data_IF_999966720225
#
_entry.id   IF_999966720225
#
_cell.length_a   1.000
_cell.length_b   1.000
_cell.length_c   1.000
_cell.angle_alpha   90.00
_cell.angle_beta   90.00
_cell.angle_gamma   90.00
#
_symmetry.space_group_name_H-M   'P 1'
#
loop_
_entity.id
_entity.type
_entity.pdbx_description
1 polymer ?
#
# COMPACT_ATOMS: atom_id res chain seq x y z
N UNK A 1 24.67 14.69 -18.46
CA UNK A 1 24.06 13.23 -18.29
C UNK A 1 22.84 12.90 -17.59
N UNK A 2 22.05 13.37 -17.27
CA UNK A 2 21.06 13.10 -16.77
C UNK A 2 21.08 11.33 -16.20
N UNK A 3 21.45 10.61 -15.36
CA UNK A 3 21.16 8.97 -15.00
C UNK A 3 19.89 9.09 -15.04
N UNK A 4 18.96 7.97 -16.31
CA UNK A 4 17.66 7.92 -15.67
C UNK A 4 17.27 7.45 -14.68
N UNK A 5 16.29 7.54 -13.81
CA UNK A 5 15.76 6.71 -12.51
C UNK A 5 15.75 5.48 -12.74
N UNK A 6 16.37 4.06 -12.35
CA UNK A 6 15.99 2.56 -12.44
C UNK A 6 14.62 3.13 -12.52
N UNK A 7 14.17 1.59 -13.48
CA UNK A 7 12.77 1.00 -13.53
C UNK A 7 12.98 0.24 -12.49
N UNK A 8 11.53 -0.13 -12.11
CA UNK A 8 11.02 -0.84 -11.00
C UNK A 8 11.35 -2.42 -10.69
N UNK A 9 11.91 -2.87 -11.78
CA UNK A 9 12.79 -4.54 -11.86
C UNK A 9 14.09 -4.28 -11.83
N UNK A 10 14.78 -3.12 -11.88
CA UNK A 10 15.93 -3.13 -11.68
C UNK A 10 16.74 -2.33 -10.40
N UNK A 11 15.44 -2.51 -9.41
CA UNK A 11 15.63 -2.25 -7.86
C UNK A 11 16.43 -3.28 -7.33
N UNK A 12 17.39 -3.32 -6.25
CA UNK A 12 17.50 -5.00 -6.17
C UNK A 12 16.88 -5.46 -4.74
N UNK A 13 15.87 -4.45 -4.18
CA UNK A 13 14.78 -5.31 -2.97
C UNK A 13 13.54 -4.93 -3.74
N UNK A 14 12.46 -5.94 -4.71
CA UNK A 14 11.46 -5.58 -4.98
C UNK A 14 10.38 -6.26 -3.89
N UNK A 15 9.37 -5.33 -3.45
CA UNK A 15 8.08 -5.94 -3.29
C UNK A 15 7.17 -6.03 -4.01
N UNK A 16 6.29 -7.23 -3.53
CA UNK A 16 4.77 -7.44 -4.27
C UNK A 16 4.14 -7.35 -2.67
N UNK A 17 3.05 -6.29 -3.13
CA UNK A 17 2.12 -6.39 -1.67
C UNK A 17 1.31 -6.99 -1.96
N UNK A 18 -0.19 -7.80 -1.91
CA UNK A 18 -0.81 -8.26 -2.67
C UNK A 18 -2.33 -8.09 -1.05
N UNK A 19 -3.40 -6.97 -1.25
CA UNK A 19 -3.93 -7.02 -0.22
C UNK A 19 -5.39 -7.79 -0.71
N UNK A 20 -5.48 -9.09 -0.04
CA UNK A 20 -7.04 -9.70 -0.39
C UNK A 20 -7.91 -9.99 0.63
N UNK A 21 -9.02 -10.00 0.33
CA UNK A 21 -9.96 -10.92 1.28
C UNK A 21 -10.23 -12.29 1.10
N UNK A 22 -10.65 -13.54 0.81
CA UNK A 22 -10.77 -14.68 0.80
C UNK A 22 -9.84 -15.58 -0.17
N UNK A 23 -10.03 -14.78 -1.65
CA UNK A 23 -9.04 -15.16 -2.39
C UNK A 23 -7.43 -15.11 -2.55
N UNK A 24 -6.98 -16.20 -2.17
CA UNK A 24 -5.63 -16.63 -2.05
C UNK A 24 -4.93 -16.70 -3.64
N UNK A 25 -5.67 -17.11 -4.32
CA UNK A 25 -5.22 -17.55 -5.64
C UNK A 25 -4.56 -16.05 -6.50
N UNK A 26 -5.24 -15.05 -6.11
CA UNK A 26 -4.87 -13.44 -6.60
C UNK A 26 -2.94 -13.49 -6.53
N UNK A 27 -2.24 -14.01 -5.63
CA UNK A 27 -0.97 -14.09 -5.00
C UNK A 27 -0.20 -14.87 -5.74
N UNK A 28 -0.47 -16.30 -6.58
CA UNK A 28 -0.01 -16.58 -7.59
C UNK A 28 -0.78 -16.34 -8.96
N UNK A 29 -1.86 -15.55 -9.49
CA UNK A 29 -1.97 -14.96 -10.38
C UNK A 29 -1.39 -13.87 -10.47
N UNK A 30 -1.22 -12.70 -9.56
CA UNK A 30 -0.12 -11.58 -10.00
C UNK A 30 0.94 -12.13 -9.98
N UNK A 31 1.69 -12.87 -9.15
CA UNK A 31 3.00 -13.23 -9.13
C UNK A 31 3.72 -13.99 -10.71
N UNK A 32 2.75 -14.70 -10.74
CA UNK A 32 2.43 -15.13 -12.42
C UNK A 32 2.63 -14.17 -13.39
N UNK A 33 1.96 -13.21 -13.65
CA UNK A 33 2.02 -11.97 -14.85
C UNK A 33 3.55 -10.61 -14.22
N UNK A 34 3.61 -11.23 -13.44
CA UNK A 34 5.06 -10.20 -13.01
C UNK A 34 6.08 -11.03 -13.48
N UNK A 35 6.56 -11.75 -12.62
CA UNK A 35 7.98 -12.77 -12.99
C UNK A 35 7.34 -14.16 -13.96
N UNK A 36 6.75 -14.49 -14.89
CA UNK A 36 6.89 -15.31 -15.91
C UNK A 36 6.20 -14.42 -17.41
N UNK A 37 5.24 -13.90 -17.16
CA UNK A 37 4.14 -13.28 -18.41
C UNK A 37 4.17 -11.77 -18.62
N UNK A 38 5.33 -11.13 -18.35
CA UNK A 38 5.49 -9.61 -18.67
C UNK A 38 6.76 -9.49 -19.38
N UNK A 39 6.80 -7.82 -19.68
CA UNK A 39 7.95 -7.44 -20.28
C UNK A 39 8.28 -6.60 -20.10
N UNK A 40 8.88 -5.87 -19.54
CA UNK A 40 10.02 -6.40 -18.62
C UNK A 40 9.58 -7.17 -17.27
N UNK A 41 9.95 -8.31 -17.51
CA UNK A 41 10.08 -9.46 -16.25
C UNK A 41 10.12 -8.66 -14.90
N UNK A 42 9.40 -8.39 -13.71
CA UNK A 42 9.81 -8.15 -12.56
C UNK A 42 9.53 -9.22 -11.41
N UNK A 43 11.14 -9.95 -11.09
CA UNK A 43 10.52 -11.17 -9.97
C UNK A 43 10.84 -10.38 -8.86
N UNK A 44 9.84 -10.38 -8.07
CA UNK A 44 9.83 -9.86 -6.87
C UNK A 44 11.18 -10.19 -5.69
N UNK A 45 11.93 -10.13 -4.62
CA UNK A 45 12.59 -10.45 -3.55
C UNK A 45 11.87 -10.67 -2.23
N UNK A 46 10.86 -10.15 -2.12
CA UNK A 46 9.60 -10.48 -0.98
C UNK A 46 8.67 -10.32 -1.55
N UNK A 47 7.30 -10.85 -1.01
CA UNK A 47 6.18 -11.31 -1.16
C UNK A 47 5.46 -10.64 0.16
N UNK A 48 4.53 -10.08 0.04
CA UNK A 48 3.61 -9.50 1.28
C UNK A 48 2.16 -9.43 0.99
N UNK A 49 1.27 -9.99 2.11
CA UNK A 49 -0.04 -9.98 1.92
C UNK A 49 -0.65 -9.56 3.22
N UNK A 50 -1.79 -8.84 3.21
CA UNK A 50 -2.46 -7.99 4.29
C UNK A 50 -4.11 -8.45 3.86
N UNK A 51 -4.58 -8.85 4.68
CA UNK A 51 -6.02 -9.71 4.96
C UNK A 51 -6.28 -9.95 6.32
N UNK A 52 -7.44 -9.92 6.46
CA UNK A 52 -8.28 -10.44 7.92
C UNK A 52 -7.61 -11.56 8.63
N UNK A 53 -7.92 -12.15 9.66
CA UNK A 53 -7.81 -13.55 10.47
C UNK A 53 -8.27 -14.96 9.57
N UNK A 54 -9.36 -14.48 8.59
CA UNK A 54 -10.12 -15.81 7.86
C UNK A 54 -9.39 -15.72 6.57
N UNK A 55 -8.61 -14.65 5.98
CA UNK A 55 -8.32 -14.99 4.67
C UNK A 55 -6.84 -15.09 5.15
N UNK A 56 -6.08 -15.08 6.08
CA UNK A 56 -4.76 -15.61 6.77
C UNK A 56 -4.76 -17.05 6.79
N UNK A 57 -5.90 -17.38 7.27
CA UNK A 57 -5.89 -19.02 7.25
C UNK A 57 -6.49 -19.48 6.33
N UNK A 58 -7.01 -18.83 5.26
CA UNK A 58 -7.09 -19.16 3.31
C UNK A 58 -5.81 -19.49 2.91
N UNK A 59 -5.07 -18.08 3.05
CA UNK A 59 -3.86 -18.02 1.81
C UNK A 59 -3.03 -18.88 2.58
N UNK A 60 -2.91 -19.37 4.23
CA UNK A 60 -1.64 -19.92 4.81
C UNK A 60 -2.20 -21.88 4.12
N UNK A 61 -3.09 -22.41 4.22
CA UNK A 61 -3.47 -23.48 3.84
C UNK A 61 -3.18 -23.74 2.44
N UNK A 62 -3.70 -22.48 1.30
CA UNK A 62 -3.95 -22.56 -0.18
C UNK A 62 -2.77 -22.67 -0.57
N UNK A 63 -1.63 -21.70 -0.06
CA UNK A 63 -0.58 -20.85 -0.89
C UNK A 63 0.77 -21.57 0.04
N UNK A 64 0.96 -21.93 1.04
CA UNK A 64 1.99 -22.20 1.92
C UNK A 64 1.64 -24.19 2.08
N UNK A 65 0.43 -24.19 2.57
CA UNK A 65 -0.10 -25.73 2.38
C UNK A 65 0.12 -26.23 3.89
N UNK A 66 -0.11 -27.55 4.19
CA UNK A 66 -0.39 -28.24 5.07
C UNK A 66 0.79 -29.22 5.50
N UNK A 67 0.73 -30.41 6.93
CA UNK A 67 1.67 -31.13 6.89
C UNK A 67 1.83 -31.85 5.78
N UNK A 68 1.14 -31.98 5.18
CA UNK A 68 0.46 -33.38 4.59
C UNK A 68 0.41 -33.39 2.76
N UNK A 69 -0.04 -31.62 2.68
CA UNK A 69 -0.31 -30.92 1.12
C UNK A 69 0.74 -29.58 0.81
N UNK A 70 1.39 -30.03 -0.25
CA UNK A 70 2.50 -28.60 -1.03
C UNK A 70 1.38 -27.53 -1.38
N UNK A 71 1.78 -26.18 -0.83
CA UNK A 71 0.86 -25.11 -1.14
C UNK A 71 1.07 -24.35 -2.53
N UNK A 72 0.31 -23.62 -3.20
CA UNK A 72 0.35 -23.44 -4.59
C UNK A 72 1.28 -22.32 -4.83
N UNK A 73 2.21 -21.32 -3.87
CA UNK A 73 2.68 -20.82 -4.23
C UNK A 73 4.15 -20.85 -4.09
N UNK A 74 3.94 -22.49 -3.94
CA UNK A 74 5.90 -23.45 -3.66
C UNK A 74 5.81 -23.89 -5.16
N UNK A 75 4.61 -24.77 -5.27
CA UNK A 75 4.50 -25.61 -6.69
C UNK A 75 4.62 -24.79 -8.42
N UNK A 76 4.51 -22.77 -7.46
CA UNK A 76 4.50 -22.06 -8.77
C UNK A 76 5.72 -21.61 -8.98
N UNK A 77 6.18 -21.55 -7.80
CA UNK A 77 7.90 -21.53 -7.48
C UNK A 77 8.70 -22.87 -8.26
N UNK A 78 8.52 -23.86 -8.54
CA UNK A 78 9.10 -25.01 -9.28
C UNK A 78 8.54 -25.08 -10.54
N UNK A 79 7.51 -24.59 -10.91
CA UNK A 79 7.01 -24.95 -11.97
C UNK A 79 7.57 -23.53 -13.16
N UNK A 80 8.12 -22.93 -12.52
CA UNK A 80 8.79 -21.51 -13.28
C UNK A 80 10.40 -21.18 -11.94
N UNK A 81 10.84 -21.82 -11.67
CA UNK A 81 12.28 -21.52 -10.57
C UNK A 81 12.55 -20.04 -10.26
N UNK A 82 11.28 -19.72 -9.84
CA UNK A 82 11.07 -18.53 -8.72
C UNK A 82 11.66 -19.42 -7.03
N UNK A 83 12.40 -18.18 -6.61
CA UNK A 83 13.04 -18.36 -5.13
C UNK A 83 11.86 -18.54 -4.17
N UNK A 84 12.02 -19.75 -3.58
CA UNK A 84 10.81 -20.13 -2.54
C UNK A 84 10.52 -19.31 -1.05
N UNK A 85 12.14 -18.53 -0.89
CA UNK A 85 12.05 -17.93 -0.21
C UNK A 85 11.63 -16.38 0.04
N UNK A 86 10.87 -15.80 -1.15
CA UNK A 86 10.33 -14.52 -1.43
C UNK A 86 9.10 -14.43 -0.40
N UNK A 87 8.62 -15.30 -0.33
CA UNK A 87 6.96 -15.74 0.72
C UNK A 87 6.82 -16.18 1.86
N UNK A 88 7.07 -15.86 2.87
CA UNK A 88 6.66 -16.61 4.21
C UNK A 88 5.70 -16.50 4.90
N UNK A 89 5.34 -17.43 5.99
CA UNK A 89 4.07 -16.95 7.04
C UNK A 89 4.38 -16.01 7.81
N UNK A 90 4.88 -15.38 8.10
CA UNK A 90 6.02 -14.14 8.62
C UNK A 90 5.11 -12.67 8.06
N UNK A 91 5.42 -12.85 6.76
CA UNK A 91 5.22 -11.93 5.64
C UNK A 91 3.09 -11.85 5.35
N UNK A 92 2.32 -12.54 6.11
CA UNK A 92 1.12 -12.76 6.03
C UNK A 92 0.66 -11.93 7.14
N UNK A 93 0.47 -10.35 7.04
CA UNK A 93 -0.04 -9.35 7.85
C UNK A 93 -1.56 -9.31 8.57
N UNK A 94 -2.23 -9.69 9.44
CA UNK A 94 -3.27 -9.99 9.73
C UNK A 94 -3.59 -8.58 10.33
N UNK A 95 -4.51 -7.80 9.60
CA UNK A 95 -5.12 -6.57 10.15
C UNK A 95 -5.41 -6.73 11.43
N UNK A 96 -4.87 -5.44 12.68
CA UNK A 96 -4.80 -5.77 14.17
C UNK A 96 -5.37 -3.89 14.01
N UNK A 97 -6.23 -3.72 15.58
CA UNK A 97 -6.15 -2.73 15.98
C UNK A 97 -4.77 -2.38 16.46
N UNK A 98 -4.85 -1.10 17.17
CA UNK A 98 -3.51 -0.81 18.27
C UNK A 98 -3.24 -1.11 19.27
N UNK A 99 -3.80 -2.17 20.17
CA UNK A 99 -3.85 -2.89 21.07
C UNK A 99 -3.94 -4.72 20.11
N UNK A 100 -3.34 -4.89 19.04
CA UNK A 100 -3.22 -5.90 18.52
C UNK A 100 -4.44 -7.37 18.41
N UNK A 101 -5.52 -6.29 18.43
CA UNK A 101 -6.80 -7.07 18.06
C UNK A 101 -6.87 -7.36 17.01
N UNK A 102 -6.99 -9.10 16.57
CA UNK A 102 -7.55 -8.85 15.01
C UNK A 102 -8.77 -8.73 14.54
N UNK A 103 -9.09 -7.74 13.35
CA UNK A 103 -10.13 -8.10 12.81
C UNK A 103 -10.91 -9.60 12.49
N UNK A 104 -12.32 -9.76 12.40
CA UNK A 104 -12.73 -10.65 11.65
C UNK A 104 -13.23 -9.82 10.58
N UNK A 105 -13.88 -10.94 9.36
CA UNK A 105 -14.95 -10.27 8.09
C UNK A 105 -15.96 -10.01 8.48
N UNK A 106 -16.33 -9.11 9.33
CA UNK A 106 -17.32 -8.45 9.82
C UNK A 106 -17.32 -7.04 9.08
N UNK A 107 -18.55 -6.41 9.04
CA UNK A 107 -19.19 -4.95 8.20
C UNK A 107 -19.27 -4.11 9.47
N UNK A 108 -18.25 -2.90 9.78
CA UNK A 108 -18.52 -2.34 10.78
C UNK A 108 -17.42 -1.12 10.25
N UNK A 109 -17.88 0.40 10.64
CA UNK A 109 -17.10 1.79 10.67
C UNK A 109 -16.08 1.40 11.30
N UNK A 110 -15.61 1.13 12.65
CA UNK A 110 -14.75 0.73 13.15
C UNK A 110 -13.51 -0.26 12.29
N UNK A 111 -14.12 -1.48 11.96
CA UNK A 111 -13.49 -2.29 10.92
C UNK A 111 -12.78 -1.54 10.05
N UNK A 112 -13.36 -0.51 9.22
CA UNK A 112 -12.82 0.54 7.90
C UNK A 112 -11.89 1.66 8.92
N UNK A 113 -12.08 1.83 9.63
CA UNK A 113 -10.65 3.02 10.53
C UNK A 113 -9.65 1.38 10.82
N UNK A 114 -9.80 0.52 11.62
CA UNK A 114 -8.44 -0.37 11.80
C UNK A 114 -7.88 -0.70 10.34
N UNK A 115 -8.50 -1.17 9.54
CA UNK A 115 -8.25 -1.68 7.87
C UNK A 115 -6.99 -0.01 7.04
N UNK A 116 -7.85 0.89 7.55
CA UNK A 116 -7.22 2.13 7.20
C UNK A 116 -5.95 2.22 7.25
N UNK A 117 -5.84 2.26 8.78
CA UNK A 117 -4.99 2.69 9.33
C UNK A 117 -3.32 2.02 8.85
N UNK A 118 -3.82 0.41 9.07
CA UNK A 118 -3.19 -0.74 9.30
C UNK A 118 -2.63 -0.68 7.59
N UNK A 119 -3.29 -1.00 6.93
CA UNK A 119 -2.84 -0.56 5.04
C UNK A 119 -2.18 0.31 5.06
N UNK A 120 -2.15 1.38 5.64
CA UNK A 120 -1.32 2.53 5.12
C UNK A 120 -0.31 2.72 5.47
N UNK A 121 -0.36 2.43 6.91
CA UNK A 121 0.77 2.19 7.83
C UNK A 121 2.09 1.39 7.35
N UNK A 122 1.38 -0.22 6.68
CA UNK A 122 2.55 -0.86 5.81
C UNK A 122 2.93 -0.28 4.89
N UNK A 123 2.28 0.44 3.46
CA UNK A 123 2.25 0.91 2.16
C UNK A 123 3.70 1.90 2.75
N UNK A 124 3.13 2.48 3.65
CA UNK A 124 4.50 3.83 4.08
C UNK A 124 5.71 3.18 4.83
N UNK A 125 5.43 2.06 5.17
CA UNK A 125 6.59 1.43 5.59
C UNK A 125 7.61 0.88 4.38
N UNK A 126 6.95 0.20 3.81
CA UNK A 126 7.47 -0.15 2.45
C UNK A 126 8.35 1.07 1.58
N UNK A 127 7.48 2.20 1.63
CA UNK A 127 8.34 2.77 0.73
C UNK A 127 9.02 3.96 1.49
N UNK A 128 9.91 3.71 2.83
CA UNK A 128 10.34 4.26 3.14
C UNK A 128 11.98 4.59 2.44
N UNK A 129 12.72 2.76 2.37
CA UNK A 129 13.49 2.58 1.82
C UNK A 129 13.50 3.26 0.18
N UNK A 130 14.05 4.51 -0.36
CA UNK A 130 14.74 5.02 -1.42
C UNK A 130 15.20 4.08 -2.66
N UNK A 131 15.96 2.64 -1.62
CA UNK A 131 16.66 1.75 -2.79
C UNK A 131 15.63 0.44 -3.24
N UNK A 132 14.14 0.49 -2.77
CA UNK A 132 13.38 -0.73 -2.92
C UNK A 132 12.19 0.02 -4.01
N UNK A 133 11.60 -0.76 -4.97
CA UNK A 133 10.29 -0.60 -5.68
C UNK A 133 9.23 -1.66 -4.70
N UNK A 134 7.99 -1.16 -4.62
CA UNK A 134 7.11 -1.69 -4.25
C UNK A 134 5.86 -1.86 -5.45
N UNK A 135 5.22 -3.15 -5.57
CA UNK A 135 4.53 -3.74 -6.87
C UNK A 135 3.11 -3.72 -5.89
N UNK A 136 1.89 -2.85 -5.76
CA UNK A 136 0.99 -3.18 -5.05
C UNK A 136 -0.10 -3.85 -5.86
N UNK A 137 -0.58 -4.75 -5.77
CA UNK A 137 -1.86 -5.81 -6.33
C UNK A 137 -3.14 -5.69 -5.85
N UNK A 138 -4.35 -4.76 -6.02
CA UNK A 138 -5.44 -4.57 -6.01
C UNK A 138 -5.98 -6.15 -6.63
N UNK A 139 -6.63 -6.87 -5.13
CA UNK A 139 -7.28 -7.79 -6.02
C UNK A 139 -8.36 -8.55 -5.15
N UNK A 140 -9.61 -8.91 -5.45
CA UNK A 140 -10.28 -9.53 -5.02
C UNK A 140 -10.75 -9.50 -3.13
N UNK A 141 -10.20 -8.12 -2.71
CA UNK A 141 -10.71 -7.82 -1.21
C UNK A 141 -11.95 -7.13 -1.09
N UNK A 142 -12.62 -6.98 0.11
CA UNK A 142 -13.56 -6.33 0.39
C UNK A 142 -12.53 -4.22 -0.40
N UNK A 143 -13.77 -4.16 -0.93
CA UNK A 143 -13.68 -2.91 -2.30
C UNK A 143 -12.71 -1.39 -1.60
N UNK A 144 -13.10 -1.64 -0.21
CA UNK A 144 -13.03 -0.44 0.76
C UNK A 144 -11.49 -0.31 0.99
N UNK A 145 -10.49 -2.19 1.36
CA UNK A 145 -9.55 -2.06 1.45
C UNK A 145 -8.86 -1.78 0.17
N UNK A 146 -9.05 -2.41 -0.63
CA UNK A 146 -8.30 -1.59 -2.37
C UNK A 146 -8.51 -0.39 -2.46
N UNK A 147 -9.57 0.57 -2.04
CA UNK A 147 -9.32 1.62 -1.77
C UNK A 147 -8.30 2.11 -1.03
N UNK A 148 -8.48 2.20 -0.24
CA UNK A 148 -7.21 2.26 0.83
C UNK A 148 -5.96 2.19 0.92
N UNK A 149 -5.60 1.13 0.19
CA UNK A 149 -4.41 0.52 -0.67
C UNK A 149 -3.78 1.73 -2.05
N UNK A 150 -4.80 2.17 -2.66
CA UNK A 150 -4.48 2.69 -3.74
C UNK A 150 -4.64 4.10 -3.27
N UNK A 151 -4.83 4.77 -2.05
CA UNK A 151 -5.16 6.06 -1.53
C UNK A 151 -3.53 6.34 -1.14
N UNK A 152 -3.39 5.38 0.03
CA UNK A 152 -2.10 5.23 0.93
C UNK A 152 -0.82 5.25 -0.45
N UNK A 153 -0.96 4.14 -1.29
CA UNK A 153 0.08 4.69 -2.25
C UNK A 153 0.10 5.95 -2.85
N UNK A 154 -0.72 6.72 -3.30
CA UNK A 154 -1.14 7.81 -3.83
C UNK A 154 -0.30 8.83 -3.19
N UNK A 155 -0.34 8.71 -1.42
CA UNK A 155 0.11 9.49 -0.41
C UNK A 155 1.83 9.49 -0.15
N UNK A 156 1.29 7.84 -0.34
CA UNK A 156 3.60 7.78 -0.15
C UNK A 156 4.22 7.08 -0.89
N UNK A 157 3.62 6.52 -2.05
CA UNK A 157 4.17 6.38 -3.76
C UNK A 157 5.03 6.74 -3.67
N UNK A 158 6.07 6.02 -4.28
CA UNK A 158 7.59 6.92 -5.06
C UNK A 158 7.38 6.98 -6.70
N UNK A 159 8.07 7.18 -7.53
CA UNK A 159 7.91 6.79 -8.80
C UNK A 159 8.10 5.63 -8.86
N UNK A 160 9.52 5.07 -8.62
CA UNK A 160 9.64 3.40 -8.81
C UNK A 160 7.88 2.18 -8.52
N UNK A 161 7.46 3.08 -7.48
CA UNK A 161 6.24 2.29 -7.31
C UNK A 161 4.88 2.06 -8.37
N UNK A 162 4.46 1.06 -8.29
CA UNK A 162 3.14 0.65 -9.11
C UNK A 162 1.90 -0.26 -8.28
N UNK A 163 0.89 0.10 -9.17
CA UNK A 163 -0.26 -0.57 -8.76
C UNK A 163 -0.89 -1.26 -10.05
N UNK A 164 -1.38 -2.56 -9.53
CA UNK A 164 -2.12 -3.07 -10.40
C UNK A 164 -3.34 -3.87 -9.84
N UNK A 165 -4.52 -4.44 -10.58
CA UNK A 165 -5.17 -5.28 -10.70
C UNK A 165 -5.11 -6.56 -11.54
N UNK A 166 -5.22 -7.47 -10.96
CA UNK A 166 -5.57 -8.92 -11.67
C UNK A 166 -6.89 -8.65 -11.76
N UNK A 167 -7.03 -9.37 -12.98
CA UNK A 167 -8.13 -10.12 -13.90
C UNK A 167 -7.92 -11.52 -14.34
N UNK A 168 -8.94 -12.41 -13.89
CA UNK A 168 -9.02 -14.12 -14.89
C UNK A 168 -10.23 -13.97 -15.13
N UNK A 169 -10.66 -14.48 -16.53
CA UNK A 169 -11.55 -14.96 -17.34
C UNK A 169 -12.25 -16.25 -16.61
N UNK A 170 -13.25 -16.33 -16.69
CA UNK A 170 -14.64 -16.76 -16.51
C UNK A 170 -14.12 -18.12 -17.22
N UNK A 171 -14.07 -19.94 -16.52
CA UNK A 171 -14.12 -20.02 -15.41
C UNK A 171 -13.49 -20.14 -14.35
N UNK A 172 -11.99 -19.28 -14.41
CA UNK A 172 -11.01 -19.41 -13.79
C UNK A 172 -10.95 -18.85 -12.64
N UNK A 173 -11.74 -17.87 -13.01
CA UNK A 173 -11.98 -16.28 -11.68
C UNK A 173 -12.27 -16.87 -10.36
N UNK A 174 -11.70 -16.81 -9.70
CA UNK A 174 -11.70 -17.32 -8.34
C UNK A 174 -12.45 -19.07 -7.85
N UNK A 175 -11.99 -19.37 -9.11
CA UNK A 175 -11.73 -20.94 -9.23
C UNK A 175 -10.52 -21.76 -8.09
N UNK A 176 -11.27 -22.87 -7.17
CA UNK A 176 -10.71 -23.40 -6.16
C UNK A 176 -9.41 -24.32 -6.82
N UNK A 177 -9.98 -25.09 -8.31
CA UNK A 177 -9.10 -25.65 -9.18
C UNK A 177 -7.92 -24.67 -9.82
N UNK A 178 -7.89 -23.34 -9.71
CA UNK A 178 -6.81 -22.67 -10.91
C UNK A 178 -5.96 -21.49 -10.10
N UNK A 179 -5.10 -21.45 -9.86
CA UNK A 179 -4.36 -20.40 -9.30
C UNK A 179 -3.38 -20.00 -10.11
N UNK A 180 -2.66 -20.16 -11.36
CA UNK A 180 -2.10 -19.61 -12.55
C UNK A 180 -2.08 -20.86 -13.88
N UNK A 181 -1.60 -20.17 -14.35
CA UNK A 181 -1.30 -21.42 -16.07
C UNK A 181 -0.51 -22.01 -15.72
N UNK A 182 0.00 -23.38 -15.24
CA UNK A 182 1.06 -24.23 -15.11
C UNK A 182 1.78 -24.75 -16.77
N UNK A 183 2.95 -25.14 -16.48
CA UNK A 183 3.69 -25.73 -18.14
C UNK A 183 2.72 -26.82 -18.12
N UNK A 184 2.11 -27.77 -17.46
CA UNK A 184 1.27 -29.13 -17.71
C UNK A 184 0.15 -28.49 -17.39
N UNK A 185 -0.71 -28.48 -18.65
CA UNK A 185 -2.04 -27.93 -18.52
C UNK A 185 -2.91 -29.00 -17.43
N UNK A 186 -4.05 -28.66 -16.65
CA UNK A 186 -4.66 -29.57 -15.94
C UNK A 186 -6.32 -29.54 -16.60
N UNK A 187 -7.27 -30.41 -16.93
CA UNK A 187 -8.60 -30.41 -16.97
C UNK A 187 -9.20 -30.31 -15.84
N UNK A 188 -10.35 -29.56 -15.46
CA UNK A 188 -11.64 -29.59 -14.70
C UNK A 188 -12.97 -29.48 -15.33
N UNK A 189 -13.86 -29.73 -14.39
CA UNK A 189 -15.22 -29.47 -14.93
C UNK A 189 -15.83 -28.95 -13.81
N UNK A 190 -16.71 -27.79 -14.90
CA UNK A 190 -17.75 -27.10 -14.05
C UNK A 190 -18.91 -27.56 -14.92
N UNK A 191 -20.46 -27.65 -13.84
CA UNK A 191 -21.91 -27.74 -14.83
C UNK A 191 -21.78 -28.86 -15.81
N UNK A 192 -20.80 -29.58 -15.70
CA UNK A 192 -20.80 -30.71 -16.70
C UNK A 192 -20.32 -30.26 -17.65
N UNK A 193 -19.34 -28.76 -17.98
CA UNK A 193 -18.53 -28.78 -18.70
C UNK A 193 -17.15 -28.90 -18.51
N UNK A 194 -15.74 -29.18 -19.58
CA UNK A 194 -14.70 -29.51 -19.20
C UNK A 194 -13.95 -27.93 -19.54
N UNK A 195 -12.98 -28.40 -18.48
CA UNK A 195 -12.16 -26.78 -18.96
C UNK A 195 -10.72 -26.97 -18.88
N UNK A 196 -9.57 -26.80 -19.71
CA UNK A 196 -8.36 -26.55 -19.72
C UNK A 196 -7.64 -25.67 -18.84
N UNK A 197 -6.65 -25.44 -18.11
CA UNK A 197 -5.87 -24.07 -17.15
C UNK A 197 -5.08 -23.38 -18.39
N UNK A 198 -4.87 -23.93 -19.57
CA UNK A 198 -4.51 -23.41 -20.63
C UNK A 198 -5.11 -22.43 -21.38
N UNK A 199 -6.25 -22.20 -21.40
CA UNK A 199 -7.44 -21.79 -21.58
C UNK A 199 -7.50 -20.33 -20.71
N UNK A 200 -7.06 -20.40 -19.69
CA UNK A 200 -7.16 -19.48 -18.39
C UNK A 200 -5.89 -17.83 -19.29
N UNK A 201 -6.58 -17.11 -19.44
CA UNK A 201 -6.33 -15.76 -19.66
C UNK A 201 -6.10 -14.74 -18.45
N UNK A 202 -4.69 -14.65 -17.82
CA UNK A 202 -4.70 -13.46 -16.63
C UNK A 202 -3.96 -12.35 -17.26
N UNK A 203 -5.18 -10.99 -17.03
CA UNK A 203 -4.61 -9.80 -17.37
C UNK A 203 -4.22 -9.36 -16.16
N UNK A 204 -2.55 -8.28 -16.26
CA UNK A 204 -2.45 -7.48 -15.38
C UNK A 204 -2.49 -6.13 -15.22
N UNK A 205 -3.92 -5.17 -15.15
CA UNK A 205 -3.83 -3.96 -15.50
C UNK A 205 -3.25 -3.19 -14.42
N UNK A 206 -2.16 -2.18 -15.29
CA UNK A 206 -1.32 -1.30 -14.34
C UNK A 206 -2.79 -0.44 -13.71
N UNK A 207 -3.16 0.10 -13.10
CA UNK A 207 -3.75 1.57 -12.26
C UNK A 207 -2.73 2.77 -12.54
N UNK A 208 -2.67 3.27 -12.71
CA UNK A 208 -2.51 4.98 -13.05
C UNK A 208 -3.37 4.95 -11.99
N UNK A 209 -1.93 6.27 -11.37
CA UNK A 209 -2.66 6.79 -9.68
C UNK A 209 -1.76 8.14 -9.65
N UNK A 210 -2.11 9.20 -8.97
CA UNK A 210 -2.12 9.91 -8.06
C UNK A 210 -0.87 10.62 -7.47
N UNK A 211 0.61 10.72 -7.90
CA UNK A 211 1.64 10.74 -6.62
C UNK A 211 1.37 11.74 -5.98
N UNK A 212 1.08 11.99 -4.96
CA UNK A 212 1.13 13.20 -4.11
C UNK A 212 2.29 13.49 -3.20
N UNK A 213 2.90 12.51 -3.19
CA UNK A 213 4.26 12.40 -2.06
C UNK A 213 4.86 13.32 -1.81
N UNK A 214 5.32 14.02 -2.83
CA UNK A 214 6.20 15.52 -2.87
C UNK A 214 5.46 16.77 -2.27
N UNK A 215 3.84 16.75 -1.97
CA UNK A 215 2.98 17.32 -1.68
C UNK A 215 3.02 17.14 -0.35
N UNK A 216 3.07 15.81 0.59
CA UNK A 216 2.68 15.14 1.67
C UNK A 216 4.04 15.85 2.51
N UNK A 217 3.91 16.70 3.31
CA UNK A 217 4.70 16.78 4.82
C UNK A 217 5.65 15.97 5.26
N UNK A 218 7.12 16.56 5.09
CA UNK A 218 8.15 15.54 5.75
C UNK A 218 7.44 14.67 7.11
N UNK A 219 7.42 15.53 7.77
CA UNK A 219 7.02 15.11 9.44
C UNK A 219 6.07 14.04 8.94
N UNK A 220 4.90 14.08 8.15
CA UNK A 220 3.80 12.48 8.01
C UNK A 220 4.54 11.77 7.16
N UNK A 221 4.92 11.82 6.12
CA UNK A 221 5.99 10.54 5.59
C UNK A 221 6.99 10.00 6.64
N UNK A 222 7.70 11.05 7.53
CA UNK A 222 8.39 10.13 9.02
C UNK A 222 7.67 9.79 10.22
N UNK A 223 6.27 10.56 10.25
CA UNK A 223 5.51 10.23 11.35
C UNK A 223 4.98 9.04 11.44
N UNK A 224 3.87 8.71 12.62
CA UNK A 224 3.15 7.83 13.23
C UNK A 224 1.41 7.79 12.75
N UNK A 225 1.61 8.99 12.21
CA UNK A 225 -0.02 9.56 11.61
C UNK A 225 -0.72 8.42 10.99
N UNK A 226 -1.79 8.01 11.46
CA UNK A 226 -2.97 7.24 10.62
C UNK A 226 -3.32 7.70 9.36
N UNK A 227 -4.05 6.82 8.60
CA UNK A 227 -4.96 7.62 7.51
C UNK A 227 -6.16 8.46 7.75
N UNK A 228 -6.60 8.64 8.40
CA UNK A 228 -7.41 9.66 8.58
C UNK A 228 -6.89 10.84 9.04
N UNK A 229 -6.08 10.37 10.34
CA UNK A 229 -5.26 11.66 10.74
C UNK A 229 -4.95 12.38 9.83
N UNK A 230 -3.61 11.90 8.89
CA UNK A 230 -2.66 12.05 7.52
C UNK A 230 -3.75 13.07 6.53
N UNK A 231 -4.76 12.51 6.36
CA UNK A 231 -5.97 13.03 5.54
C UNK A 231 -6.60 14.44 6.17
N UNK A 232 -6.71 14.52 7.10
CA UNK A 232 -7.19 15.80 8.16
C UNK A 232 -6.38 16.65 7.82
N UNK A 233 -4.87 16.53 8.15
CA UNK A 233 -3.85 17.56 8.26
C UNK A 233 -3.51 17.93 6.55
N UNK A 234 -3.59 17.06 5.80
CA UNK A 234 -3.49 17.85 4.99
C UNK A 234 -4.56 18.47 4.00
N UNK A 235 -5.59 18.11 3.94
CA UNK A 235 -6.96 18.70 4.09
C UNK A 235 -6.32 20.59 4.60
N UNK A 236 -6.26 20.93 5.91
CA UNK A 236 -6.11 21.54 6.71
C UNK A 236 -5.02 22.51 6.18
N UNK A 237 -3.90 22.36 5.19
CA UNK A 237 -2.62 22.67 4.92
C UNK A 237 -3.27 23.08 3.16
N UNK A 238 -4.65 22.72 2.59
CA UNK A 238 -5.36 23.21 1.78
C UNK A 238 -6.58 24.65 1.68
N UNK A 239 -6.29 24.96 3.00
CA UNK A 239 -7.32 25.78 3.26
C UNK A 239 -6.38 27.43 3.50
N UNK A 240 -6.95 28.53 3.05
CA UNK A 240 -6.31 29.89 3.38
C UNK A 240 -5.79 29.89 4.79
N UNK A 241 -4.67 30.03 5.24
CA UNK A 241 -3.57 30.04 6.54
C UNK A 241 -4.33 31.18 7.13
N UNK A 242 -4.94 30.67 8.45
CA UNK A 242 -5.53 30.85 9.66
C UNK A 242 -4.65 31.39 10.63
N UNK A 243 -4.30 32.07 11.48
CA UNK A 243 -3.64 32.04 12.52
C UNK A 243 -4.37 33.15 13.82
N UNK A 244 -3.90 31.81 14.92
CA UNK A 244 -4.30 32.62 16.19
C UNK A 244 -2.98 32.73 17.11
N UNK A 245 -2.47 33.94 18.24
CA UNK A 245 -1.73 33.90 19.12
C UNK A 245 -2.29 33.81 20.65
N UNK A 246 -1.74 32.85 21.26
CA UNK A 246 -1.98 32.91 22.55
C UNK A 246 -0.69 33.71 23.81
N UNK A 247 -0.81 35.02 24.14
CA UNK A 247 0.35 35.36 24.84
C UNK A 247 0.70 34.63 25.99
N UNK A 248 -0.41 34.60 26.74
CA UNK A 248 0.25 33.77 28.28
C UNK A 248 0.89 32.45 27.83
N UNK A 249 0.50 31.68 27.29
CA UNK A 249 1.12 30.34 27.16
C UNK A 249 1.82 30.68 25.99
N UNK A 250 2.56 31.19 25.24
CA UNK A 250 3.24 31.35 24.11
C UNK A 250 3.26 30.64 23.08
N UNK A 251 1.52 29.79 22.54
CA UNK A 251 0.96 29.22 21.79
C UNK A 251 0.57 29.85 20.30
N UNK A 252 1.15 29.99 19.24
CA UNK A 252 0.42 29.92 17.60
C UNK A 252 -0.34 28.90 17.61
N UNK A 253 -1.02 28.79 16.94
CA UNK A 253 -2.43 28.16 16.34
C UNK A 253 -2.56 28.66 14.81
N UNK A 254 -1.75 27.52 14.16
CA UNK A 254 -1.95 27.59 12.58
C UNK A 254 -2.68 26.54 11.89
N UNK A 255 -3.98 26.96 11.25
CA UNK A 255 -5.07 26.21 11.29
C UNK A 255 -5.21 25.26 12.31
N UNK A 256 -5.26 25.63 13.25
CA UNK A 256 -5.86 24.53 14.38
C UNK A 256 -4.54 23.79 14.85
N UNK A 257 -3.75 23.95 14.33
CA UNK A 257 -2.24 23.36 14.94
C UNK A 257 -1.66 23.83 16.42
N UNK A 258 -2.08 23.89 17.00
CA UNK A 258 -0.93 24.80 18.24
C UNK A 258 0.48 24.35 17.94
N UNK A 259 1.34 25.31 18.36
CA UNK A 259 2.70 25.45 18.58
C UNK A 259 3.28 25.88 19.98
N UNK A 260 3.86 25.53 20.88
CA UNK A 260 4.75 26.15 21.66
C UNK A 260 5.91 26.87 21.26
N UNK A 261 6.07 27.89 21.73
CA UNK A 261 7.52 28.17 21.50
C UNK A 261 8.12 29.53 21.84
N UNK A 262 9.61 29.33 21.97
CA UNK A 262 10.18 30.37 22.88
C UNK A 262 10.07 31.46 23.15
N UNK A 263 10.28 31.77 24.26
CA UNK A 263 10.00 33.27 24.41
C UNK A 263 10.64 34.69 23.14
N UNK A 264 11.50 34.47 22.66
CA UNK A 264 12.39 34.78 21.68
C UNK A 264 11.33 34.48 20.12
N UNK A 265 11.41 33.09 19.80
CA UNK A 265 10.91 33.09 18.69
C UNK A 265 9.30 33.49 19.43
N UNK A 266 8.20 33.51 19.84
CA UNK A 266 7.04 33.78 20.25
C UNK A 266 7.33 35.57 19.85
N UNK A 267 8.24 35.92 20.54
CA UNK A 267 8.19 37.40 20.46
C UNK A 267 8.36 37.78 18.92
N UNK A 268 9.44 37.44 18.25
CA UNK A 268 9.69 37.68 17.01
C UNK A 268 8.74 37.29 15.63
N UNK A 269 7.86 36.04 16.08
CA UNK A 269 6.53 35.88 15.62
C UNK A 269 5.55 36.76 15.22
N UNK A 270 5.18 36.97 16.57
CA UNK A 270 4.30 38.02 17.04
C UNK A 270 4.63 39.28 16.40
N UNK A 271 5.52 39.75 16.47
CA UNK A 271 5.83 41.65 16.09
C UNK A 271 5.82 40.95 14.15
N UNK A 272 6.03 40.23 13.91
CA UNK A 272 5.68 40.11 12.62
C UNK A 272 3.86 39.57 12.03
N UNK A 273 3.21 39.25 13.17
CA UNK A 273 1.88 39.54 12.58
C UNK A 273 1.43 40.67 13.65
N UNK A 274 2.07 41.32 14.34
CA UNK A 274 1.51 42.67 14.68
C UNK A 274 1.64 43.62 13.24
N UNK A 275 3.18 43.14 12.61
CA UNK A 275 3.66 44.16 11.24
C UNK A 275 1.94 44.07 10.27
N UNK A 276 2.11 42.84 10.15
CA UNK A 276 1.29 42.59 8.91
C UNK A 276 -0.17 43.29 9.25
N UNK A 277 -0.90 43.09 10.48
CA UNK A 277 -2.48 43.34 11.23
C UNK A 277 -1.93 44.66 10.66
N UNK A 278 -1.04 45.73 10.67
CA UNK A 278 -0.78 47.28 10.67
C UNK A 278 -0.64 47.56 9.14
N UNK A 279 -0.15 46.20 8.18
CA UNK A 279 0.35 47.53 7.15
C UNK A 279 1.90 47.46 7.15
N UNK A 280 2.58 47.32 7.80
CA UNK A 280 3.38 47.85 7.29
C UNK A 280 4.24 47.29 6.48
N UNK A 281 4.85 47.92 5.28
CA UNK A 281 6.25 47.32 4.44
C UNK A 281 6.75 46.06 4.97
N UNK A 282 6.84 44.97 3.97
CA UNK A 282 8.75 44.42 4.35
C UNK A 282 9.74 45.00 4.87
N UNK A 283 10.28 43.71 5.62
CA UNK A 283 11.57 44.36 6.02
C UNK A 283 12.43 44.10 5.24
N UNK A 284 12.74 45.50 4.88
CA UNK A 284 14.29 45.55 3.57
C UNK A 284 15.59 45.66 4.91
N UNK A 285 15.90 44.20 4.31
CA UNK A 285 17.66 44.44 5.37
C UNK A 285 18.30 44.93 4.03
N UNK A 286 18.53 46.33 4.47
CA UNK A 286 19.70 46.74 3.68
C UNK A 286 20.77 46.37 4.42
N UNK A 287 21.91 45.54 3.53
CA UNK A 287 23.32 45.14 3.94
C UNK A 287 23.88 46.34 3.64
#
# INVERSE_FOLDING_TARGET
MSSASPQPEQYKKRILLVVIGMTPQIVTETLYKLAVDSDPVYIPTEIHLITTKEGANSAEIALLGTAHDQGWFYTLCEDYGIDRDIFKKENIHIIADTEGQFINDNESSEHNKIASNYITNKIKEFTQDSNTSLHVSLAGGRKTMSYYAGYALSLYGRWQDRLSHVLVNYPFMNNENFFYPRPKAQRFSIDNRHYSTDEANIILSDIPYVRMRYQVPEALLKGTAGFQETVAKIQLFSEPPTIALYLYNRVVVLNGFAVTLTAREFAFYFWFCLRQKENYPPLNLAS
#
